data_IF_564697581522
#
_entry.id   IF_564697581522
#
_cell.length_a   1.000
_cell.length_b   1.000
_cell.length_c   1.000
_cell.angle_alpha   90.00
_cell.angle_beta   90.00
_cell.angle_gamma   90.00
#
_symmetry.space_group_name_H-M   'P 1'
#
loop_
_entity.id
_entity.type
_entity.pdbx_description
1 polymer ?
#
# COMPACT_ATOMS: atom_id res chain seq x y z
N UNK A 1 -26.00 -29.84 -26.13
CA UNK A 1 -26.53 -29.35 -25.07
C UNK A 1 -25.92 -30.51 -23.06
N UNK A 2 -25.65 -30.07 -22.28
CA UNK A 2 -25.43 -30.45 -21.20
C UNK A 2 -26.55 -31.19 -20.67
N UNK A 3 -27.01 -32.12 -19.98
CA UNK A 3 -28.13 -32.57 -19.47
C UNK A 3 -28.41 -31.90 -17.80
N UNK A 4 -29.20 -31.97 -17.50
CA UNK A 4 -29.96 -31.52 -15.98
C UNK A 4 -28.96 -32.32 -14.88
N UNK A 5 -28.56 -33.87 -15.33
CA UNK A 5 -28.04 -34.72 -14.48
C UNK A 5 -26.39 -34.03 -14.47
N UNK A 6 -25.90 -33.75 -15.57
CA UNK A 6 -24.10 -33.25 -15.92
C UNK A 6 -24.27 -32.04 -14.95
N UNK A 7 -25.19 -30.91 -15.37
CA UNK A 7 -25.21 -29.59 -14.50
C UNK A 7 -24.98 -30.10 -12.96
N UNK A 8 -25.99 -30.99 -12.46
CA UNK A 8 -26.21 -30.92 -10.91
C UNK A 8 -25.13 -31.64 -10.42
N UNK A 9 -24.66 -32.69 -11.39
CA UNK A 9 -23.87 -33.02 -10.64
C UNK A 9 -22.29 -32.32 -10.94
N UNK A 10 -21.87 -31.10 -11.73
CA UNK A 10 -20.78 -30.17 -11.67
C UNK A 10 -20.90 -29.73 -10.86
N UNK A 11 -21.89 -29.19 -10.30
CA UNK A 11 -22.16 -28.38 -8.93
C UNK A 11 -21.55 -28.93 -7.60
N UNK A 12 -21.68 -30.37 -7.38
CA UNK A 12 -21.14 -31.35 -6.27
C UNK A 12 -20.03 -31.26 -5.92
N UNK A 13 -18.92 -30.79 -6.81
CA UNK A 13 -18.01 -30.97 -6.75
C UNK A 13 -16.83 -29.90 -6.14
N UNK A 14 -17.77 -28.53 -6.47
CA UNK A 14 -17.50 -27.75 -5.88
C UNK A 14 -17.14 -27.13 -4.55
N UNK A 15 -15.79 -26.47 -3.65
CA UNK A 15 -15.43 -26.58 -2.65
C UNK A 15 -16.58 -25.59 -2.05
N UNK A 16 -17.19 -25.24 -1.81
CA UNK A 16 -18.24 -24.03 -1.62
C UNK A 16 -19.71 -25.38 -1.08
N UNK A 17 -19.80 -26.27 -2.11
CA UNK A 17 -21.00 -27.08 -2.01
C UNK A 17 -19.91 -28.30 -1.39
N UNK A 18 -19.14 -28.60 -1.06
CA UNK A 18 -18.17 -29.54 -0.28
C UNK A 18 -18.80 -28.88 1.02
N UNK A 19 -18.31 -27.47 1.44
CA UNK A 19 -18.40 -26.60 2.87
C UNK A 19 -19.86 -26.93 3.49
N UNK A 20 -21.06 -26.59 2.47
CA UNK A 20 -21.72 -26.30 2.68
C UNK A 20 -22.32 -28.05 3.10
N UNK A 21 -22.42 -29.23 2.42
CA UNK A 21 -22.23 -30.69 3.16
C UNK A 21 -21.35 -31.05 4.38
N UNK A 22 -20.25 -30.69 4.50
CA UNK A 22 -19.96 -30.72 5.71
C UNK A 22 -20.83 -30.17 6.97
N UNK A 23 -21.15 -28.77 6.65
CA UNK A 23 -21.85 -28.22 7.65
C UNK A 23 -23.22 -28.81 7.66
N UNK A 24 -24.17 -29.28 6.86
CA UNK A 24 -25.10 -29.81 7.29
C UNK A 24 -25.21 -31.33 7.95
N UNK A 25 -23.83 -31.99 7.06
CA UNK A 25 -23.28 -32.93 8.52
C UNK A 25 -23.06 -32.77 10.10
N UNK A 26 -22.47 -31.79 10.04
CA UNK A 26 -22.12 -31.83 11.31
C UNK A 26 -23.44 -30.93 11.94
N UNK A 27 -24.42 -30.24 11.72
CA UNK A 27 -25.68 -30.14 12.26
C UNK A 27 -26.55 -31.07 12.14
N UNK A 28 -27.01 -32.22 11.05
CA UNK A 28 -27.53 -33.51 11.56
C UNK A 28 -26.77 -34.23 12.49
N UNK A 29 -24.69 -34.26 12.82
CA UNK A 29 -24.94 -34.85 13.91
C UNK A 29 -24.93 -34.71 15.12
N UNK A 30 -25.09 -33.09 15.22
CA UNK A 30 -25.09 -32.35 16.81
C UNK A 30 -26.92 -32.39 16.96
N UNK A 31 -27.65 -32.10 15.70
CA UNK A 31 -29.10 -32.76 16.28
C UNK A 31 -29.54 -33.81 16.85
N UNK A 32 -29.02 -35.10 16.68
CA UNK A 32 -29.05 -36.50 16.63
C UNK A 32 -28.41 -36.97 18.44
N UNK A 33 -27.01 -36.22 18.60
CA UNK A 33 -26.54 -36.13 19.37
C UNK A 33 -27.51 -35.81 20.75
N UNK A 34 -28.02 -34.65 20.18
CA UNK A 34 -28.97 -33.90 21.67
C UNK A 34 -30.04 -34.76 21.63
N UNK A 35 -30.98 -35.54 20.58
CA UNK A 35 -32.05 -36.02 20.96
C UNK A 35 -31.71 -37.72 21.87
N UNK A 36 -30.33 -38.21 21.41
CA UNK A 36 -30.02 -39.19 21.74
C UNK A 36 -29.47 -39.07 23.18
N UNK A 37 -29.31 -37.81 23.98
CA UNK A 37 -28.42 -37.39 24.99
C UNK A 37 -29.78 -37.56 26.05
N UNK A 38 -31.03 -37.09 25.12
CA UNK A 38 -32.42 -36.42 25.66
C UNK A 38 -32.88 -38.03 26.24
N UNK A 39 -33.04 -38.70 25.21
CA UNK A 39 -33.46 -40.11 25.18
C UNK A 39 -32.89 -40.78 26.63
N UNK A 40 -31.51 -40.90 26.84
CA UNK A 40 -30.71 -41.51 27.94
C UNK A 40 -31.03 -40.55 29.14
N UNK A 41 -31.46 -39.65 28.93
CA UNK A 41 -31.97 -39.01 30.37
C UNK A 41 -33.26 -39.18 31.09
N UNK A 42 -33.96 -39.07 29.55
CA UNK A 42 -35.45 -40.23 30.08
C UNK A 42 -35.88 -41.20 30.67
N UNK A 43 -34.62 -41.97 30.08
CA UNK A 43 -34.47 -43.83 30.10
C UNK A 43 -33.69 -43.77 31.83
N UNK A 44 -33.16 -42.46 31.90
CA UNK A 44 -32.64 -42.64 33.76
C UNK A 44 -31.49 -43.16 33.63
N UNK A 45 -30.88 -43.13 32.42
CA UNK A 45 -29.63 -43.15 31.98
C UNK A 45 -28.15 -41.95 32.52
N UNK A 46 -26.96 -41.91 33.43
CA UNK A 46 -25.91 -41.08 33.39
C UNK A 46 -25.56 -40.40 31.63
N UNK A 47 -26.32 -39.07 31.68
CA UNK A 47 -25.26 -38.24 30.63
C UNK A 47 -24.26 -37.68 30.65
N UNK A 48 -23.17 -38.07 29.66
CA UNK A 48 -21.64 -37.64 30.09
C UNK A 48 -21.26 -35.87 29.85
N UNK A 49 -21.39 -35.11 30.83
CA UNK A 49 -20.72 -34.11 30.76
C UNK A 49 -20.26 -33.65 30.10
N UNK A 50 -20.95 -32.02 29.47
CA UNK A 50 -20.19 -31.21 28.34
C UNK A 50 -18.96 -31.06 28.95
N UNK A 51 -17.75 -31.28 28.80
CA UNK A 51 -16.77 -31.01 28.48
C UNK A 51 -16.28 -29.33 28.38
N UNK A 52 -16.24 -28.49 29.01
CA UNK A 52 -16.19 -27.35 28.80
C UNK A 52 -15.08 -26.65 28.06
N UNK A 53 -14.63 -25.14 28.26
CA UNK A 53 -13.82 -24.51 27.44
C UNK A 53 -13.00 -24.70 27.50
N UNK A 54 -12.29 -26.12 27.66
CA UNK A 54 -11.16 -26.63 27.76
C UNK A 54 -10.56 -27.32 26.47
N UNK A 55 -11.30 -27.20 25.73
CA UNK A 55 -10.94 -27.60 24.40
C UNK A 55 -9.74 -27.16 23.65
N UNK A 56 -8.43 -28.12 23.66
CA UNK A 56 -7.51 -27.48 22.94
C UNK A 56 -7.80 -26.80 21.44
N UNK A 57 -8.58 -27.34 21.25
CA UNK A 57 -8.76 -26.82 19.06
C UNK A 57 -9.58 -25.72 19.53
N UNK A 58 -10.40 -25.06 20.45
CA UNK A 58 -10.42 -23.82 20.24
C UNK A 58 -9.57 -22.66 20.68
N UNK A 59 -8.52 -23.18 21.86
CA UNK A 59 -7.87 -22.61 22.35
C UNK A 59 -6.77 -21.78 20.96
N UNK A 60 -6.75 -22.99 20.06
CA UNK A 60 -5.64 -23.49 18.88
C UNK A 60 -6.37 -22.18 17.53
N UNK A 61 -7.46 -22.58 17.30
CA UNK A 61 -8.04 -21.03 16.47
C UNK A 61 -8.10 -19.70 17.22
N UNK A 62 -8.15 -19.62 18.50
CA UNK A 62 -8.33 -18.11 18.96
C UNK A 62 -6.81 -17.68 18.76
N UNK A 63 -5.82 -18.23 18.86
CA UNK A 63 -4.46 -18.05 18.84
C UNK A 63 -3.93 -17.36 17.67
N UNK A 64 -4.06 -18.31 16.66
CA UNK A 64 -4.53 -18.18 15.16
C UNK A 64 -4.81 -17.03 14.63
N UNK A 65 -6.33 -16.62 14.86
CA UNK A 65 -6.43 -15.71 14.43
C UNK A 65 -6.06 -14.06 15.35
N UNK A 66 -5.45 -13.97 16.48
CA UNK A 66 -4.71 -13.36 16.93
C UNK A 66 -3.33 -12.82 16.53
N UNK A 67 -2.55 -13.93 16.28
CA UNK A 67 -1.17 -13.93 15.33
C UNK A 67 -1.55 -13.01 13.76
N UNK A 68 -2.64 -13.56 12.92
CA UNK A 68 -3.24 -12.96 12.22
C UNK A 68 -3.34 -11.88 12.33
N UNK A 69 -4.40 -11.24 13.29
CA UNK A 69 -4.43 -9.80 13.12
C UNK A 69 -3.28 -8.99 13.74
N UNK A 70 -2.34 -9.46 14.71
CA UNK A 70 -1.23 -8.95 14.42
C UNK A 70 -0.02 -8.67 13.31
N UNK A 71 -0.16 -9.36 12.75
CA UNK A 71 0.51 -9.62 10.96
C UNK A 71 -0.45 -8.73 10.24
N UNK A 72 -1.99 -8.57 10.74
CA UNK A 72 -2.03 -7.06 9.33
C UNK A 72 -1.74 -6.09 10.09
N UNK A 73 -1.74 -6.07 11.53
CA UNK A 73 -1.81 -4.65 11.88
C UNK A 73 0.23 -3.97 11.33
N UNK A 74 0.83 -4.90 11.97
CA UNK A 74 2.15 -4.52 11.13
C UNK A 74 2.62 -4.58 9.68
N UNK A 75 1.69 -5.23 8.56
CA UNK A 75 1.60 -4.88 7.36
C UNK A 75 1.15 -3.47 7.01
N UNK A 76 0.24 -2.95 7.48
CA UNK A 76 -0.33 -1.52 7.61
C UNK A 76 0.53 -0.46 8.06
N UNK A 77 1.02 -0.87 9.25
CA UNK A 77 2.06 0.37 9.69
C UNK A 77 3.40 0.50 8.81
N UNK A 78 3.77 -0.78 7.88
CA UNK A 78 4.95 -1.01 7.06
C UNK A 78 4.22 0.31 5.72
N UNK A 79 3.20 -0.03 5.36
CA UNK A 79 2.51 0.55 4.43
C UNK A 79 2.37 2.27 4.28
N UNK A 80 2.21 2.23 5.71
CA UNK A 80 1.85 3.82 6.59
C UNK A 80 3.30 4.66 6.48
N UNK A 81 4.41 3.63 6.87
CA UNK A 81 5.70 4.28 6.80
C UNK A 81 6.24 4.41 5.54
N UNK A 82 6.00 3.51 4.71
CA UNK A 82 6.70 3.36 2.91
C UNK A 82 6.07 4.44 1.83
N UNK A 83 4.52 5.10 2.32
CA UNK A 83 3.91 6.18 1.98
C UNK A 83 4.64 7.30 2.77
N UNK A 84 4.86 7.19 3.92
CA UNK A 84 5.10 8.65 4.52
C UNK A 84 6.31 9.08 3.43
N UNK A 85 8.09 7.96 3.62
CA UNK A 85 8.98 8.46 2.85
C UNK A 85 8.65 8.44 1.61
N UNK A 86 7.95 8.13 0.95
CA UNK A 86 7.69 8.59 -0.61
C UNK A 86 7.41 9.85 -0.87
N UNK A 87 6.20 10.08 0.03
CA UNK A 87 5.95 12.00 0.50
C UNK A 87 7.30 12.72 0.71
N UNK A 88 8.11 12.41 1.43
CA UNK A 88 9.10 13.25 1.72
C UNK A 88 10.10 13.25 0.43
N UNK A 89 10.37 11.80 0.01
CA UNK A 89 11.42 12.10 -1.44
C UNK A 89 10.47 13.25 -2.38
N UNK A 90 9.38 12.90 -2.79
CA UNK A 90 8.55 13.75 -3.44
C UNK A 90 8.86 14.98 -3.59
N UNK A 91 8.62 15.19 -1.94
CA UNK A 91 8.82 17.07 -1.75
C UNK A 91 10.07 17.57 -1.67
N UNK A 92 11.11 16.70 -1.59
CA UNK A 92 12.76 17.23 -1.58
C UNK A 92 12.90 17.17 -2.93
N UNK A 93 12.56 16.66 -3.88
CA UNK A 93 13.26 16.26 -5.62
C UNK A 93 11.84 17.55 -6.33
N UNK A 94 10.96 17.95 -5.71
CA UNK A 94 10.30 19.23 -6.23
C UNK A 94 11.00 20.36 -5.69
N UNK A 95 11.51 20.22 -4.59
CA UNK A 95 12.35 22.00 -3.65
C UNK A 95 13.45 22.05 -4.56
N UNK A 96 14.45 20.64 -4.78
CA UNK A 96 15.62 20.49 -5.65
C UNK A 96 15.41 20.93 -7.35
N UNK A 97 14.58 20.84 -7.86
CA UNK A 97 14.20 21.24 -8.77
C UNK A 97 13.77 23.08 -8.72
N UNK A 98 12.94 23.04 -7.58
CA UNK A 98 12.98 24.61 -7.99
C UNK A 98 14.04 25.52 -7.86
N UNK A 99 14.86 24.69 -6.84
CA UNK A 99 16.41 25.56 -6.51
C UNK A 99 17.04 25.62 -7.71
N UNK A 100 17.01 24.65 -8.57
CA UNK A 100 17.86 24.40 -9.98
C UNK A 100 17.16 25.30 -10.53
N UNK A 101 16.11 25.18 -10.95
CA UNK A 101 15.32 26.43 -11.69
C UNK A 101 15.92 27.68 -11.72
N UNK A 102 15.38 28.30 -10.27
CA UNK A 102 16.16 29.63 -10.02
C UNK A 102 17.61 30.08 -9.64
N UNK A 103 18.43 29.11 -9.53
CA UNK A 103 19.71 29.20 -9.76
C UNK A 103 20.22 29.47 -11.23
N UNK A 104 19.11 28.77 -12.01
CA UNK A 104 19.27 28.67 -13.74
C UNK A 104 18.79 30.56 -14.18
N UNK A 105 18.06 30.51 -13.80
CA UNK A 105 17.55 32.40 -13.81
C UNK A 105 17.99 33.47 -13.34
N UNK A 106 18.57 32.99 -12.06
CA UNK A 106 20.00 33.84 -11.89
C UNK A 106 21.18 34.25 -12.91
N UNK A 107 21.60 32.91 -13.20
CA UNK A 107 22.73 33.06 -13.90
C UNK A 107 22.77 33.70 -15.53
N UNK A 108 21.02 32.73 -16.12
CA UNK A 108 20.75 33.55 -17.13
C UNK A 108 20.74 35.64 -17.10
N UNK A 109 20.04 36.06 -16.00
CA UNK A 109 20.20 37.45 -15.68
C UNK A 109 21.50 38.22 -15.55
N UNK A 110 22.29 37.42 -15.01
CA UNK A 110 23.44 37.75 -14.58
C UNK A 110 24.74 37.65 -15.87
N UNK A 111 24.47 36.96 -16.96
CA UNK A 111 24.82 36.91 -17.93
C UNK A 111 24.43 37.56 -18.84
N UNK A 112 22.81 37.86 -18.64
CA UNK A 112 22.56 39.30 -19.57
C UNK A 112 23.22 40.45 -19.21
N UNK A 113 23.17 40.78 -18.23
CA UNK A 113 23.29 42.09 -17.06
C UNK A 113 24.82 42.34 -17.65
N UNK A 114 25.33 41.79 -17.80
CA UNK A 114 26.82 41.44 -18.25
C UNK A 114 27.14 41.85 -19.84
N UNK A 115 26.38 41.32 -20.48
CA UNK A 115 26.05 41.86 -21.67
C UNK A 115 26.05 43.00 -22.21
N UNK A 116 24.46 43.49 -21.48
CA UNK A 116 23.96 45.04 -21.16
C UNK A 116 25.40 46.06 -21.02
N UNK A 117 26.17 45.59 -19.93
CA UNK A 117 27.43 46.85 -19.66
C UNK A 117 28.62 46.42 -20.71
N UNK A 118 28.39 44.95 -21.40
CA UNK A 118 29.68 44.74 -22.54
C UNK A 118 28.86 45.86 -23.58
N UNK A 119 27.86 45.91 -24.07
CA UNK A 119 27.20 46.73 -25.15
C UNK A 119 27.23 47.82 -24.87
N UNK A 120 26.65 48.36 -23.91
CA UNK A 120 27.12 49.84 -23.00
C UNK A 120 28.16 50.55 -23.53
N UNK A 121 29.35 49.88 -23.08
CA UNK A 121 30.56 49.84 -23.01
C UNK A 121 31.47 50.34 -24.15
N UNK A 122 31.19 48.98 -25.29
CA UNK A 122 31.21 49.43 -26.29
C UNK A 122 30.40 50.09 -27.84
N UNK A 123 29.15 50.72 -27.12
CA UNK A 123 28.56 51.97 -28.09
C UNK A 123 28.38 53.25 -27.16
N UNK A 124 30.16 53.37 -26.55
CA UNK A 124 30.45 54.77 -26.09
C UNK A 124 30.74 55.29 -27.27
N UNK A 125 30.39 56.76 -27.83
CA UNK A 125 31.05 57.72 -28.48
C UNK A 125 32.26 58.77 -28.27
N UNK A 126 33.11 59.16 -28.40
CA UNK A 126 33.96 60.50 -28.45
C UNK A 126 32.76 62.01 -28.88
N UNK A 127 33.56 62.83 -28.00
CA UNK A 127 32.87 64.03 -28.26
C UNK A 127 32.64 64.45 -29.32
N UNK A 128 33.51 64.26 -30.60
CA UNK A 128 32.84 64.29 -31.61
C UNK A 128 31.98 62.84 -32.67
N UNK A 129 31.81 62.33 -31.59
CA UNK A 129 30.71 61.35 -32.40
C UNK A 129 31.65 59.79 -32.61
N UNK A 130 32.70 59.56 -32.54
CA UNK A 130 33.45 58.34 -33.20
C UNK A 130 33.11 57.25 -32.66
N UNK A 131 33.22 56.26 -32.89
CA UNK A 131 33.60 54.75 -31.29
C UNK A 131 34.61 55.39 -30.53
N UNK A 132 34.47 55.29 -29.40
CA UNK A 132 35.15 54.58 -28.36
C UNK A 132 36.66 53.77 -28.25
N UNK A 133 37.06 54.47 -28.36
CA UNK A 133 38.54 52.56 -29.21
C UNK A 133 38.49 52.12 -27.77
N UNK A 134 38.83 50.64 -27.71
CA UNK A 134 38.94 49.63 -26.32
C UNK A 134 39.83 50.26 -25.79
N UNK A 135 40.45 49.49 -24.13
CA UNK A 135 41.19 49.64 -23.59
C UNK A 135 42.89 49.08 -24.30
N UNK A 136 43.73 49.59 -23.87
CA UNK A 136 45.29 48.97 -24.24
C UNK A 136 45.17 47.64 -23.72
N UNK A 137 45.35 46.54 -24.45
CA UNK A 137 45.55 45.40 -24.00
C UNK A 137 47.54 45.29 -24.04
N UNK A 138 47.61 45.67 -22.32
CA UNK A 138 49.31 45.52 -22.26
C UNK A 138 49.74 43.18 -22.20
N UNK A 139 50.46 44.01 -23.67
CA UNK A 139 51.08 42.10 -23.74
C UNK A 139 52.44 42.02 -23.10
N UNK A 140 52.66 41.51 -21.88
CA UNK A 140 53.28 41.08 -20.63
C UNK A 140 53.42 39.42 -20.66
#
# INVERSE_FOLDING_TARGET
>A
MATFKQQHNRKKFTREYKVKEIQRSITKKTRLKKEYFKALKDEGYTVPEKKGEDNPVKRNVKKLKEERALQGKQKLDEKKAMKRERKKLQKEQIQDQRKQEMERIQMSKEKHMARERRKTRMTQKTRSGQPKMGPKIDDY
#
